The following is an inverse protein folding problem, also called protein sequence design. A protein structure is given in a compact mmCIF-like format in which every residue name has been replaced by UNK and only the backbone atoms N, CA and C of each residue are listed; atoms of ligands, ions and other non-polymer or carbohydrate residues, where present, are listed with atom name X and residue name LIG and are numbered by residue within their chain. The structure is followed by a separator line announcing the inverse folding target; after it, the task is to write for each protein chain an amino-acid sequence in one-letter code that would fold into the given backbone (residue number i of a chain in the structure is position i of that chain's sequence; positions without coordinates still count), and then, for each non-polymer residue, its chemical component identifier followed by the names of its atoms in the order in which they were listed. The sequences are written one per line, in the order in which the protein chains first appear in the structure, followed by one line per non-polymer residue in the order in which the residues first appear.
data_IF_010108192385
#
_entry.id   IF_010108192385
#
_cell.length_a   1.000
_cell.length_b   1.000
_cell.length_c   1.000
_cell.angle_alpha   90.00
_cell.angle_beta   90.00
_cell.angle_gamma   90.00
#
_symmetry.space_group_name_H-M   'P 1'
#
loop_
_entity.id
_entity.type
_entity.pdbx_description
1 polymer ?
#
# COMPACT_ATOMS: atom_id res chain seq x y z
N UNK A 1 -1.07 -48.99 47.51
CA UNK A 1 -1.08 -48.27 48.84
C UNK A 1 -0.68 -47.13 48.46
N UNK A 2 -1.27 -45.91 48.76
CA UNK A 2 -2.66 -45.60 49.05
C UNK A 2 -3.04 -43.84 49.14
N UNK A 3 -4.52 -43.64 48.54
CA UNK A 3 -4.76 -42.66 48.83
C UNK A 3 -4.54 -42.61 50.31
N UNK A 4 -5.33 -41.06 50.85
CA UNK A 4 -6.54 -40.37 51.05
C UNK A 4 -5.96 -38.95 50.66
N UNK A 5 -7.09 -37.82 50.07
CA UNK A 5 -8.81 -37.52 50.51
C UNK A 5 -9.58 -37.16 51.97
N UNK A 6 -9.87 -35.47 51.97
CA UNK A 6 -10.16 -34.84 52.26
C UNK A 6 -10.62 -33.64 51.58
N UNK A 7 -12.04 -33.11 51.56
CA UNK A 7 -13.57 -33.10 51.23
C UNK A 7 -14.22 -32.19 52.65
N UNK A 8 -13.96 -31.17 52.73
CA UNK A 8 -15.71 -30.26 52.67
C UNK A 8 -15.56 -29.14 52.49
N UNK A 9 -17.22 -28.61 51.20
CA UNK A 9 -17.92 -28.67 51.65
C UNK A 9 -17.99 -26.95 51.91
N UNK A 10 -18.90 -25.82 51.19
CA UNK A 10 -20.00 -25.98 50.12
C UNK A 10 -20.62 -24.75 50.13
N UNK A 11 -21.82 -24.41 49.14
CA UNK A 11 -22.37 -23.29 48.66
C UNK A 11 -22.72 -22.34 48.85
N UNK A 12 -23.73 -21.06 48.06
CA UNK A 12 -24.80 -21.07 47.54
C UNK A 12 -24.99 -20.05 46.29
N UNK A 13 -25.03 -19.79 45.31
CA UNK A 13 -26.43 -20.25 44.39
C UNK A 13 -27.30 -18.66 44.64
N UNK A 14 -27.53 -17.98 44.25
CA UNK A 14 -28.71 -17.38 43.63
C UNK A 14 -28.51 -16.37 42.57
N UNK A 15 -29.75 -15.95 41.97
CA UNK A 15 -30.09 -15.23 41.00
C UNK A 15 -29.67 -14.37 41.04
N UNK A 16 -29.57 -13.20 39.82
CA UNK A 16 -30.50 -12.18 39.12
C UNK A 16 -31.58 -11.27 39.64
N UNK A 17 -31.23 -9.85 39.07
CA UNK A 17 -32.27 -9.09 38.91
C UNK A 17 -32.24 -7.96 38.21
N UNK A 18 -32.58 -6.98 37.20
CA UNK A 18 -32.36 -6.17 36.31
C UNK A 18 -33.55 -4.92 37.04
N UNK A 19 -32.37 -4.03 36.76
CA UNK A 19 -33.03 -2.70 37.62
C UNK A 19 -32.06 -1.56 37.05
N UNK A 20 -33.21 -0.62 36.31
CA UNK A 20 -32.56 0.27 35.95
C UNK A 20 -32.95 1.54 36.82
N UNK A 21 -32.05 1.92 37.49
CA UNK A 21 -31.79 3.15 38.09
C UNK A 21 -31.14 4.39 37.68
N UNK A 22 -31.73 5.08 36.98
CA UNK A 22 -31.16 6.82 36.68
C UNK A 22 -30.71 7.34 38.62
N UNK A 23 -29.63 7.00 39.21
CA UNK A 23 -29.16 8.01 40.40
C UNK A 23 -28.16 8.69 39.94
N UNK A 24 -28.29 10.17 39.23
CA UNK A 24 -27.56 11.25 39.18
C UNK A 24 -26.67 11.05 40.49
N UNK A 25 -25.42 10.25 40.19
CA UNK A 25 -24.27 10.48 41.46
C UNK A 25 -23.75 11.22 41.10
N UNK A 26 -23.40 12.55 42.00
CA UNK A 26 -22.61 13.10 42.72
C UNK A 26 -21.75 12.55 43.33
N UNK A 27 -20.49 12.15 42.73
CA UNK A 27 -19.52 11.32 43.03
C UNK A 27 -18.61 12.57 44.26
N UNK A 28 -19.05 12.31 45.58
CA UNK A 28 -18.19 13.19 46.36
C UNK A 28 -16.63 13.45 46.27
N UNK A 29 -15.79 14.32 46.63
CA UNK A 29 -14.78 15.08 46.32
C UNK A 29 -13.53 13.51 47.02
N UNK A 30 -13.93 12.28 48.13
CA UNK A 30 -12.88 11.71 48.07
C UNK A 30 -12.84 10.00 47.33
N UNK A 31 -14.09 10.19 46.26
CA UNK A 31 -14.34 9.28 45.63
C UNK A 31 -13.76 9.50 44.32
N UNK A 32 -13.81 10.66 43.90
CA UNK A 32 -12.99 11.75 42.83
C UNK A 32 -11.28 11.32 42.84
N UNK A 33 -11.36 11.90 44.18
CA UNK A 33 -9.59 11.72 44.85
C UNK A 33 -9.02 10.27 44.42
N UNK A 34 -10.13 9.55 45.15
CA UNK A 34 -9.57 8.01 44.80
C UNK A 34 -9.46 7.49 43.43
N UNK A 35 -10.17 7.71 42.46
CA UNK A 35 -10.40 7.86 41.42
C UNK A 35 -9.05 8.18 40.32
N UNK A 36 -9.23 9.56 40.60
CA UNK A 36 -7.25 10.34 40.07
C UNK A 36 -6.11 9.42 40.20
N UNK A 37 -6.09 9.04 41.54
CA UNK A 37 -5.00 8.24 42.25
C UNK A 37 -4.59 7.31 41.32
N UNK A 38 -5.91 6.21 40.92
CA UNK A 38 -6.29 5.15 40.49
C UNK A 38 -5.79 5.95 38.55
N UNK A 39 -6.40 6.62 37.78
CA UNK A 39 -6.17 7.17 36.85
C UNK A 39 -4.76 7.24 36.25
N UNK A 40 -4.17 7.61 37.58
CA UNK A 40 -2.64 8.27 37.69
C UNK A 40 -1.62 7.39 37.82
N UNK A 41 -1.86 6.24 38.58
CA UNK A 41 -1.24 5.38 38.39
C UNK A 41 -1.23 4.30 37.08
N UNK A 42 -2.46 4.11 36.74
CA UNK A 42 -2.76 3.80 35.13
C UNK A 42 -2.20 4.50 34.15
N UNK A 43 -1.94 5.57 34.36
CA UNK A 43 -1.18 6.53 33.58
C UNK A 43 0.68 5.84 33.30
N UNK A 44 1.49 5.97 34.70
CA UNK A 44 2.30 5.59 34.60
C UNK A 44 2.50 4.09 34.50
N UNK A 45 1.61 3.02 34.07
CA UNK A 45 1.61 1.51 33.73
C UNK A 45 1.45 1.53 32.28
N UNK A 46 0.73 2.77 31.82
CA UNK A 46 0.78 3.02 30.39
C UNK A 46 1.93 3.36 29.98
N UNK A 47 2.57 4.30 30.47
CA UNK A 47 3.85 4.69 29.70
C UNK A 47 5.11 3.91 30.15
N UNK A 48 5.17 3.23 31.65
CA UNK A 48 5.97 1.61 31.42
C UNK A 48 5.72 0.87 30.26
N UNK A 49 4.66 0.31 29.86
CA UNK A 49 4.30 -0.46 28.89
C UNK A 49 4.64 -0.42 27.46
N UNK A 50 4.47 1.43 26.84
CA UNK A 50 4.71 2.21 25.92
C UNK A 50 6.38 1.90 26.05
N UNK A 51 7.54 2.38 26.71
CA UNK A 51 8.55 1.98 27.00
C UNK A 51 9.27 0.85 26.48
N UNK A 52 9.05 -0.03 27.32
CA UNK A 52 9.09 -1.19 27.00
C UNK A 52 8.85 -1.95 25.92
N UNK A 53 7.68 -1.61 24.37
CA UNK A 53 7.20 -1.95 23.66
C UNK A 53 8.13 -1.21 22.37
N UNK A 54 8.88 0.11 23.02
CA UNK A 54 9.85 0.70 21.78
C UNK A 54 10.90 -0.33 21.65
N UNK A 55 11.45 -0.44 23.21
CA UNK A 55 12.59 -1.25 23.03
C UNK A 55 12.53 -2.84 22.16
N UNK A 56 11.65 -3.45 22.80
CA UNK A 56 11.20 -4.65 21.80
C UNK A 56 11.34 -4.70 20.26
N UNK A 57 10.12 -3.28 19.76
CA UNK A 57 10.54 -2.81 18.14
C UNK A 57 11.70 -2.69 17.86
N UNK A 58 12.36 -1.83 18.52
CA UNK A 58 14.68 -1.96 18.49
C UNK A 58 15.29 -3.25 18.34
N UNK A 59 14.91 -4.17 19.63
CA UNK A 59 15.09 -5.36 19.42
C UNK A 59 14.99 -6.46 18.29
N UNK A 60 14.05 -6.19 18.01
CA UNK A 60 13.22 -6.57 16.38
C UNK A 60 13.75 -6.22 15.02
N UNK A 61 14.09 -4.85 14.73
CA UNK A 61 15.28 -4.08 14.04
C UNK A 61 16.43 -4.85 14.04
N UNK A 62 17.15 -5.02 15.11
CA UNK A 62 18.44 -5.58 14.93
C UNK A 62 18.56 -7.07 14.45
N UNK A 63 17.48 -7.84 15.34
CA UNK A 63 17.25 -9.12 14.58
C UNK A 63 17.04 -9.51 13.47
N UNK A 64 15.92 -8.68 12.76
CA UNK A 64 15.94 -8.05 11.16
C UNK A 64 17.38 -7.59 10.16
N UNK A 65 17.81 -6.88 11.03
CA UNK A 65 19.09 -6.89 10.15
C UNK A 65 19.77 -8.19 10.38
N UNK A 66 19.96 -8.62 11.31
CA UNK A 66 21.15 -9.71 11.68
C UNK A 66 20.82 -11.09 10.43
N UNK A 67 19.19 -11.40 10.74
CA UNK A 67 18.78 -11.86 9.61
C UNK A 67 19.00 -12.02 8.06
N UNK A 68 18.77 -10.57 7.84
CA UNK A 68 19.16 -9.93 6.22
C UNK A 68 21.10 -10.17 5.92
N UNK A 69 21.95 -10.07 6.76
CA UNK A 69 23.31 -10.23 6.18
C UNK A 69 22.97 -12.07 6.12
N UNK A 70 22.57 -12.55 7.20
CA UNK A 70 22.72 -13.92 6.89
C UNK A 70 22.23 -14.67 5.51
N UNK A 71 20.94 -14.04 5.22
CA UNK A 71 20.07 -14.19 4.13
C UNK A 71 20.75 -13.95 3.18
N UNK A 72 21.87 -12.70 3.05
CA UNK A 72 22.87 -12.04 1.83
C UNK A 72 24.06 -13.22 1.61
N UNK A 73 24.72 -13.67 2.96
CA UNK A 73 25.79 -14.73 3.00
C UNK A 73 25.40 -15.67 2.20
N UNK A 74 24.04 -16.62 2.32
CA UNK A 74 23.62 -17.97 1.58
C UNK A 74 23.21 -17.33 0.42
N UNK A 75 22.56 -16.31 -0.04
CA UNK A 75 22.34 -16.09 -1.25
C UNK A 75 24.22 -16.10 -2.31
N UNK A 76 24.97 -15.42 -1.82
CA UNK A 76 26.26 -15.18 -2.11
C UNK A 76 26.61 -16.63 -2.37
N UNK A 77 26.87 -17.86 -1.15
CA UNK A 77 27.39 -18.57 -1.23
C UNK A 77 26.11 -19.67 -2.27
N UNK A 78 25.06 -19.59 -2.35
CA UNK A 78 24.27 -20.22 -4.00
C UNK A 78 24.68 -19.87 -4.75
N UNK A 79 24.61 -18.77 -5.36
CA UNK A 79 25.55 -17.99 -6.69
C UNK A 79 26.97 -18.60 -6.75
N UNK A 80 27.78 -19.18 -6.40
CA UNK A 80 29.32 -19.43 -5.89
C UNK A 80 28.78 -20.80 -6.30
N UNK A 81 28.01 -22.06 -5.66
CA UNK A 81 27.50 -23.04 -6.05
C UNK A 81 27.43 -23.30 -7.56
N UNK A 82 26.06 -22.42 -7.92
CA UNK A 82 25.43 -22.53 -8.75
C UNK A 82 26.98 -22.63 -9.96
N UNK A 83 27.81 -21.43 -9.69
CA UNK A 83 28.38 -21.41 -11.31
C UNK A 83 29.55 -22.82 -10.80
N UNK A 84 29.90 -23.14 -9.92
CA UNK A 84 30.69 -24.43 -9.85
C UNK A 84 30.25 -25.98 -10.48
N UNK A 85 28.65 -25.98 -10.28
CA UNK A 85 27.70 -26.80 -10.73
C UNK A 85 27.33 -26.84 -12.21
N UNK A 86 27.76 -25.17 -12.98
CA UNK A 86 27.65 -25.27 -14.25
C UNK A 86 29.04 -25.56 -15.08
N UNK A 87 29.98 -25.17 -14.17
CA UNK A 87 31.09 -25.75 -14.78
C UNK A 87 31.11 -27.47 -14.48
N UNK A 88 30.33 -27.87 -13.84
CA UNK A 88 30.76 -29.23 -13.92
C UNK A 88 30.15 -30.25 -15.17
N UNK A 89 29.36 -29.58 -15.70
CA UNK A 89 28.09 -29.84 -16.60
C UNK A 89 26.86 -30.21 -16.10
N UNK A 90 26.64 -30.05 -15.32
CA UNK A 90 25.09 -30.02 -14.29
C UNK A 90 24.44 -28.79 -15.27
N UNK A 91 23.71 -29.24 -15.78
CA UNK A 91 22.29 -28.06 -16.05
C UNK A 91 21.68 -27.96 -14.56
N UNK A 92 22.29 -26.47 -13.88
CA UNK A 92 21.16 -26.68 -12.62
C UNK A 92 20.22 -25.66 -13.54
N UNK A 93 18.65 -25.79 -13.43
CA UNK A 93 17.99 -25.24 -14.40
C UNK A 93 17.81 -23.80 -14.13
N UNK A 94 18.37 -22.98 -14.34
CA UNK A 94 18.31 -21.49 -14.06
C UNK A 94 17.51 -21.02 -13.57
N UNK A 95 17.33 -20.46 -13.00
CA UNK A 95 16.17 -19.83 -12.66
C UNK A 95 17.40 -18.27 -12.12
N UNK A 96 17.38 -17.98 -13.61
CA UNK A 96 18.77 -16.22 -13.79
C UNK A 96 17.07 -15.10 -13.75
N UNK A 97 17.27 -15.33 -12.29
CA UNK A 97 15.71 -14.07 -11.67
C UNK A 97 16.50 -13.28 -11.18
N UNK A 98 17.43 -12.15 -11.43
CA UNK A 98 18.58 -11.41 -10.64
C UNK A 98 18.27 -11.57 -9.29
N UNK A 99 18.82 -12.48 -8.33
CA UNK A 99 18.14 -11.85 -6.61
C UNK A 99 18.82 -10.88 -6.11
N UNK A 100 17.63 -9.69 -6.20
CA UNK A 100 17.83 -8.58 -5.49
C UNK A 100 17.70 -8.61 -3.87
N UNK A 101 18.97 -8.42 -3.97
CA UNK A 101 18.75 -7.69 -2.52
C UNK A 101 17.79 -6.66 -2.54
N UNK A 102 16.32 -6.26 -2.11
CA UNK A 102 15.37 -4.91 -1.60
C UNK A 102 16.33 -3.92 -0.80
N UNK A 103 17.44 -4.68 -0.24
CA UNK A 103 18.05 -3.37 0.45
C UNK A 103 19.31 -2.70 0.36
N UNK A 104 19.81 -3.03 -1.26
CA UNK A 104 20.29 -2.03 -1.78
C UNK A 104 19.55 -1.09 -2.84
N UNK A 105 18.41 -0.96 -2.97
CA UNK A 105 17.47 -0.12 -3.83
C UNK A 105 17.46 1.49 -3.26
N UNK A 106 17.65 1.30 -1.74
CA UNK A 106 17.85 2.70 -0.80
C UNK A 106 15.90 3.28 -1.38
N UNK A 107 16.33 4.39 -1.57
CA UNK A 107 15.29 5.23 -1.44
C UNK A 107 14.59 5.45 -2.96
N UNK A 108 15.36 4.61 -4.07
CA UNK A 108 15.47 5.13 -5.42
C UNK A 108 14.88 4.33 -6.31
N UNK A 109 13.52 4.22 -6.36
CA UNK A 109 12.07 3.25 -6.35
C UNK A 109 11.01 4.06 -6.79
N UNK A 110 9.94 3.40 -7.41
CA UNK A 110 8.84 3.93 -7.96
C UNK A 110 7.67 2.67 -7.45
N UNK A 111 7.45 2.91 -6.86
CA UNK A 111 6.22 1.76 -6.30
C UNK A 111 4.76 1.74 -7.39
N UNK A 112 4.78 1.25 -8.25
CA UNK A 112 3.63 1.73 -9.08
C UNK A 112 2.24 0.85 -8.85
N UNK A 113 0.56 1.01 -8.77
CA UNK A 113 -0.09 0.09 -8.88
C UNK A 113 -1.89 1.38 -8.31
N UNK A 114 -2.86 0.20 -8.25
CA UNK A 114 -3.64 1.30 -7.74
C UNK A 114 -4.06 1.73 -9.23
N UNK A 115 -5.74 2.48 -9.66
CA UNK A 115 -6.21 2.83 -10.64
C UNK A 115 -5.73 4.51 -11.37
N UNK A 116 -4.92 4.86 -10.33
CA UNK A 116 -4.88 6.37 -10.60
C UNK A 116 -3.17 6.02 -11.07
N UNK A 117 -2.34 5.24 -11.22
CA UNK A 117 -1.33 5.19 -11.99
C UNK A 117 -1.12 4.73 -13.33
N UNK A 118 -0.72 5.83 -14.23
CA UNK A 118 -1.10 4.82 -15.57
C UNK A 118 0.07 3.68 -16.08
N UNK A 119 1.25 3.61 -15.13
CA UNK A 119 2.24 2.12 -15.06
C UNK A 119 1.40 1.17 -14.65
N UNK A 120 0.47 1.40 -13.73
CA UNK A 120 -0.13 -0.09 -13.51
C UNK A 120 -1.17 -0.72 -14.32
N UNK A 121 -1.33 -2.34 -14.30
CA UNK A 121 -2.39 -3.03 -15.10
C UNK A 121 -3.70 -2.31 -14.71
N UNK A 122 -4.16 -2.00 -13.68
CA UNK A 122 -5.44 -1.89 -13.60
C UNK A 122 -5.74 0.11 -14.16
N UNK A 123 -5.00 0.47 -14.57
CA UNK A 123 -4.88 1.87 -15.27
C UNK A 123 -5.85 2.00 -16.42
N UNK A 124 -7.36 2.41 -16.11
CA UNK A 124 -7.99 2.07 -17.22
C UNK A 124 -7.96 3.13 -18.43
N UNK A 125 -7.81 2.18 -19.33
CA UNK A 125 -7.46 2.96 -20.75
C UNK A 125 -7.86 1.80 -21.54
N UNK A 126 -8.49 2.19 -22.64
CA UNK A 126 -8.97 1.51 -24.06
C UNK A 126 -8.10 0.97 -24.95
N UNK A 127 -7.87 -0.32 -24.73
CA UNK A 127 -6.62 -1.36 -25.63
C UNK A 127 -7.45 -2.46 -26.33
N UNK A 128 -6.79 -2.77 -27.48
CA UNK A 128 -7.03 -3.58 -28.60
C UNK A 128 -6.10 -4.60 -28.48
N UNK A 129 -6.72 -6.11 -28.03
CA UNK A 129 -5.46 -7.27 -28.65
C UNK A 129 -5.24 -7.40 -30.07
N UNK A 130 -4.57 -8.53 -30.49
CA UNK A 130 -4.55 -8.93 -31.87
C UNK A 130 -5.18 -9.32 -32.35
N UNK A 131 -6.49 -9.98 -31.80
CA UNK A 131 -7.91 -10.19 -32.55
C UNK A 131 -8.91 -8.84 -32.70
N UNK A 132 -8.49 -7.61 -32.19
CA UNK A 132 -9.13 -6.44 -31.98
C UNK A 132 -10.57 -6.55 -31.21
N UNK A 133 -10.27 -6.76 -29.78
CA UNK A 133 -11.08 -6.91 -28.42
C UNK A 133 -10.85 -5.80 -28.05
N UNK A 134 -11.59 -5.28 -28.06
CA UNK A 134 -11.22 -4.15 -26.89
C UNK A 134 -11.67 -4.44 -25.20
N UNK A 135 -10.61 -4.10 -24.60
CA UNK A 135 -10.29 -3.92 -23.14
C UNK A 135 -10.46 -2.65 -22.66
N UNK A 136 -10.91 -2.53 -21.34
CA UNK A 136 -11.04 -1.22 -20.89
C UNK A 136 -10.17 -0.99 -19.99
N UNK A 137 -9.24 -1.85 -19.94
CA UNK A 137 -7.44 -1.45 -19.16
C UNK A 137 -6.44 -2.93 -19.42
N UNK A 138 -5.13 -3.22 -19.52
CA UNK A 138 -4.63 -4.38 -19.26
C UNK A 138 -5.00 -5.02 -18.34
N UNK A 139 -5.39 -4.91 -17.23
CA UNK A 139 -6.00 -5.78 -16.14
C UNK A 139 -7.65 -6.76 -16.41
N UNK A 140 -7.99 -6.04 -17.25
CA UNK A 140 -9.26 -6.56 -17.94
C UNK A 140 -8.89 -7.73 -18.93
N UNK A 141 -8.15 -7.30 -19.69
CA UNK A 141 -7.08 -8.31 -20.64
C UNK A 141 -6.88 -9.38 -20.28
N UNK A 142 -5.68 -9.18 -19.16
CA UNK A 142 -5.49 -9.77 -18.38
C UNK A 142 -6.32 -10.93 -17.73
N UNK A 143 -7.74 -10.09 -17.35
CA UNK A 143 -8.44 -11.51 -16.56
C UNK A 143 -9.23 -11.85 -17.80
N UNK A 144 -9.99 -11.43 -19.35
CA UNK A 144 -10.22 -11.95 -20.39
C UNK A 144 -9.65 -13.42 -20.50
N UNK A 145 -8.18 -13.25 -20.34
CA UNK A 145 -7.39 -14.48 -21.19
C UNK A 145 -6.83 -15.50 -19.85
N UNK A 146 -7.40 -15.42 -18.71
CA UNK A 146 -7.65 -15.80 -17.50
C UNK A 146 -8.84 -16.78 -18.20
N UNK A 147 -10.05 -16.32 -18.23
CA UNK A 147 -11.10 -16.69 -18.64
C UNK A 147 -11.02 -17.60 -19.72
N UNK A 148 -10.67 -17.00 -20.66
CA UNK A 148 -10.34 -17.29 -22.36
C UNK A 148 -9.31 -18.94 -22.23
N UNK A 149 -8.33 -19.15 -21.01
CA UNK A 149 -7.75 -20.51 -20.45
C UNK A 149 -8.39 -21.98 -20.12
N UNK A 150 -9.47 -20.82 -18.95
CA UNK A 150 -10.44 -22.45 -18.77
C UNK A 150 -11.39 -22.03 -19.34
N UNK A 151 -12.03 -22.00 -20.46
CA UNK A 151 -13.00 -21.97 -21.45
C UNK A 151 -14.32 -21.31 -20.54
N UNK A 152 -14.22 -20.18 -20.19
CA UNK A 152 -15.32 -19.88 -19.50
C UNK A 152 -15.95 -18.65 -19.82
N UNK A 153 -16.66 -19.31 -21.37
CA UNK A 153 -17.03 -18.10 -22.38
C UNK A 153 -18.28 -17.45 -21.54
N UNK A 154 -18.96 -17.24 -20.30
CA UNK A 154 -19.76 -16.65 -19.36
C UNK A 154 -18.86 -15.50 -18.70
N UNK A 155 -17.88 -16.00 -18.32
CA UNK A 155 -17.04 -15.04 -17.23
C UNK A 155 -16.23 -13.92 -18.40
N UNK A 156 -15.93 -14.87 -19.68
CA UNK A 156 -15.28 -13.48 -20.56
C UNK A 156 -16.33 -12.78 -21.18
N UNK A 157 -17.01 -12.97 -21.52
CA UNK A 157 -18.29 -11.80 -21.74
C UNK A 157 -18.39 -11.06 -20.45
N UNK A 158 -19.17 -11.21 -19.06
CA UNK A 158 -19.08 -10.50 -18.09
C UNK A 158 -17.59 -9.32 -17.96
N UNK A 159 -16.70 -9.77 -18.30
CA UNK A 159 -15.22 -9.53 -17.80
C UNK A 159 -15.36 -8.11 -19.26
N UNK A 160 -15.32 -8.36 -20.14
CA UNK A 160 -15.44 -7.49 -21.05
C UNK A 160 -16.81 -6.38 -21.18
N UNK A 161 -17.81 -6.64 -20.59
CA UNK A 161 -18.95 -5.97 -20.76
C UNK A 161 -19.24 -5.13 -19.20
N UNK A 162 -18.44 -5.59 -18.35
CA UNK A 162 -18.62 -5.34 -17.09
C UNK A 162 -18.09 -3.25 -17.00
N UNK A 163 -19.22 -2.75 -16.45
CA UNK A 163 -19.36 -1.59 -16.34
C UNK A 163 -18.50 -0.78 -15.60
N UNK A 164 -17.65 -1.24 -14.47
CA UNK A 164 -16.98 -1.07 -13.10
C UNK A 164 -15.33 -2.09 -13.64
N UNK A 165 -14.36 -1.58 -12.80
CA UNK A 165 -13.25 -2.42 -12.72
C UNK A 165 -13.76 -3.44 -11.72
N UNK A 166 -14.64 -3.13 -10.83
CA UNK A 166 -15.27 -4.05 -9.85
C UNK A 166 -16.17 -5.11 -10.41
N UNK A 167 -16.64 -4.58 -11.16
CA UNK A 167 -17.63 -6.00 -11.69
C UNK A 167 -16.86 -6.72 -12.33
N UNK A 168 -15.88 -6.03 -13.10
CA UNK A 168 -15.25 -7.39 -13.77
C UNK A 168 -13.87 -8.20 -12.97
N UNK A 169 -13.60 -7.83 -11.45
CA UNK A 169 -12.91 -7.95 -10.82
C UNK A 169 -13.88 -9.88 -10.07
N UNK A 170 -14.70 -9.29 -9.95
CA UNK A 170 -15.97 -10.07 -9.36
C UNK A 170 -16.61 -11.34 -10.73
N UNK A 171 -16.41 -11.16 -11.60
CA UNK A 171 -16.65 -11.90 -12.86
C UNK A 171 -15.56 -12.64 -13.02
N UNK A 172 -14.14 -12.19 -12.65
CA UNK A 172 -12.93 -12.68 -12.68
C UNK A 172 -12.85 -14.10 -11.30
N UNK A 173 -13.43 -13.32 -10.66
CA UNK A 173 -13.25 -14.36 -9.55
C UNK A 173 -14.41 -15.56 -9.52
N UNK A 174 -15.09 -15.59 -10.29
CA UNK A 174 -16.49 -16.47 -10.74
C UNK A 174 -15.97 -17.31 -11.95
N UNK A 175 -14.77 -17.44 -12.42
CA UNK A 175 -14.43 -18.53 -13.91
C UNK A 175 -14.22 -19.96 -13.08
N UNK A 176 -15.07 -19.95 -14.01
CA UNK A 176 -15.31 -21.77 -13.68
C UNK A 176 -13.98 -22.32 -13.94
N UNK A 177 -13.28 -23.83 -13.18
CA UNK A 177 -12.51 -24.44 -13.82
C UNK A 177 -10.93 -23.76 -13.31
N UNK A 178 -11.08 -22.81 -12.78
CA UNK A 178 -9.95 -22.14 -12.00
C UNK A 178 -8.99 -22.71 -11.51
N UNK A 179 -7.61 -22.93 -11.95
CA UNK A 179 -6.52 -23.62 -11.66
C UNK A 179 -5.43 -23.11 -11.27
N UNK A 180 -5.56 -22.45 -10.31
CA UNK A 180 -4.24 -21.82 -10.22
C UNK A 180 -2.59 -22.32 -10.76
N UNK A 181 -2.25 -23.69 -10.07
CA UNK A 181 -1.19 -23.92 -10.82
C UNK A 181 -0.92 -23.89 -12.09
N UNK A 182 -1.46 -24.55 -13.19
CA UNK A 182 -1.93 -23.87 -14.66
C UNK A 182 -1.77 -22.83 -14.66
N UNK A 183 -2.50 -21.87 -14.54
CA UNK A 183 -2.32 -20.15 -14.32
C UNK A 183 -1.33 -19.81 -14.47
N UNK A 184 -0.28 -19.99 -13.48
CA UNK A 184 0.78 -19.74 -12.77
C UNK A 184 1.78 -20.05 -13.27
N UNK A 185 1.89 -20.83 -14.43
CA UNK A 185 2.59 -21.01 -15.82
C UNK A 185 2.51 -20.19 -16.75
N UNK A 186 0.88 -19.15 -16.99
CA UNK A 186 1.47 -18.43 -18.17
C UNK A 186 1.01 -16.87 -17.71
N UNK A 187 0.40 -17.06 -16.68
CA UNK A 187 0.09 -15.75 -15.79
C UNK A 187 1.28 -14.51 -16.07
N UNK A 188 2.42 -14.29 -16.42
CA UNK A 188 3.37 -13.41 -16.69
C UNK A 188 3.59 -13.30 -17.75
N UNK A 189 3.10 -13.72 -18.99
CA UNK A 189 3.44 -14.01 -19.96
C UNK A 189 2.06 -13.09 -20.46
N UNK A 190 0.73 -13.40 -20.22
CA UNK A 190 -0.18 -12.41 -20.20
C UNK A 190 -0.11 -11.21 -19.40
N UNK A 191 0.11 -11.33 -18.56
CA UNK A 191 0.54 -9.22 -17.57
C UNK A 191 1.33 -8.96 -18.77
N UNK A 192 2.74 -9.38 -19.08
CA UNK A 192 3.71 -8.75 -20.25
C UNK A 192 2.87 -8.31 -21.56
N UNK A 193 1.80 -8.92 -21.86
CA UNK A 193 1.34 -8.76 -22.90
C UNK A 193 0.30 -7.82 -23.00
N UNK A 194 -0.44 -7.48 -21.54
CA UNK A 194 -1.20 -6.56 -21.51
C UNK A 194 -0.71 -5.11 -21.40
N UNK A 195 0.51 -5.10 -20.77
CA UNK A 195 1.17 -3.85 -20.71
C UNK A 195 2.23 -3.48 -22.33
N UNK A 196 2.46 -4.46 -22.83
CA UNK A 196 3.10 -4.54 -24.42
C UNK A 196 1.56 -3.54 -25.13
N UNK A 197 0.65 -4.27 -25.33
CA UNK A 197 -0.84 -3.94 -25.75
C UNK A 197 -0.74 -1.94 -25.15
N UNK A 198 -0.86 -2.09 -24.15
CA UNK A 198 -1.18 -0.67 -23.35
C UNK A 198 0.18 0.47 -23.58
N UNK A 199 1.40 0.22 -23.57
CA UNK A 199 2.80 0.75 -23.80
C UNK A 199 2.39 1.12 -25.32
N UNK A 200 2.04 0.30 -26.63
CA UNK A 200 2.47 0.59 -28.12
C UNK A 200 1.16 1.23 -28.29
N UNK A 201 0.01 1.12 -27.94
CA UNK A 201 -1.12 2.16 -28.28
C UNK A 201 -1.18 3.23 -27.17
N UNK A 202 -0.62 3.69 -26.26
CA UNK A 202 -1.03 4.68 -25.21
C UNK A 202 0.08 5.33 -25.14
N UNK A 203 1.04 5.96 -26.22
CA UNK A 203 2.10 6.94 -26.08
C UNK A 203 2.63 7.31 -24.66
N UNK A 204 1.84 8.67 -24.12
CA UNK A 204 1.97 9.10 -23.39
C UNK A 204 2.31 8.20 -22.24
N UNK A 205 1.68 7.17 -21.66
CA UNK A 205 1.84 6.24 -21.03
C UNK A 205 3.51 5.92 -20.68
N UNK A 206 3.89 5.27 -22.39
CA UNK A 206 5.16 5.11 -23.20
C UNK A 206 6.03 6.51 -22.55
N UNK A 207 5.93 7.23 -22.46
CA UNK A 207 6.67 8.76 -22.45
C UNK A 207 6.99 8.45 -20.63
N UNK A 208 5.76 8.48 -20.10
CA UNK A 208 5.92 8.35 -18.13
C UNK A 208 7.01 7.03 -17.83
N UNK A 209 6.80 6.21 -18.81
CA UNK A 209 7.50 5.01 -18.72
C UNK A 209 9.29 5.35 -18.75
N UNK A 210 9.34 6.14 -19.49
CA UNK A 210 10.90 7.05 -20.38
C UNK A 210 10.97 7.67 -19.43
N UNK A 211 10.46 8.29 -19.03
CA UNK A 211 10.78 9.58 -17.75
C UNK A 211 10.90 9.07 -16.40
N UNK A 212 10.96 7.46 -16.06
CA UNK A 212 11.21 7.10 -14.92
C UNK A 212 12.76 6.75 -14.86
N UNK A 213 13.47 6.99 -16.21
CA UNK A 213 15.04 6.85 -15.96
C UNK A 213 15.64 5.51 -15.52
N UNK A 214 16.48 5.89 -14.80
CA UNK A 214 17.17 4.81 -13.52
C UNK A 214 16.48 4.51 -12.36
N UNK A 215 15.16 4.93 -11.95
CA UNK A 215 14.61 4.97 -10.98
C UNK A 215 14.59 2.96 -11.00
N UNK A 216 14.24 2.31 -9.62
CA UNK A 216 14.03 1.07 -9.56
C UNK A 216 12.48 1.08 -9.83
N UNK A 217 11.51 -0.18 -10.64
CA UNK A 217 10.36 -0.17 -10.82
C UNK A 217 10.00 -1.02 -10.02
N UNK A 218 9.14 -1.04 -9.14
CA UNK A 218 8.46 -2.15 -8.07
C UNK A 218 6.86 -2.44 -8.39
N UNK A 219 6.00 -2.96 -8.45
CA UNK A 219 4.68 -3.33 -8.73
C UNK A 219 3.78 -4.22 -7.19
N UNK A 220 3.01 -2.74 -6.73
CA UNK A 220 2.55 -3.30 -5.94
C UNK A 220 1.61 -4.36 -5.71
N UNK A 221 1.61 -5.72 -5.66
CA UNK A 221 0.57 -6.88 -6.43
C UNK A 221 0.89 -7.94 -4.97
N UNK A 222 0.00 -8.48 -4.82
CA UNK A 222 -0.04 -9.14 -3.42
C UNK A 222 0.50 -11.21 -4.46
N UNK A 223 0.15 -10.71 -5.44
CA UNK A 223 1.24 -12.46 -6.76
C UNK A 223 2.71 -12.12 -6.24
N UNK A 224 3.51 -12.62 -5.75
CA UNK A 224 4.70 -12.72 -5.23
C UNK A 224 5.18 -13.13 -6.46
N UNK A 225 5.03 -13.11 -7.31
CA UNK A 225 5.90 -13.99 -9.24
C UNK A 225 5.70 -12.59 -9.44
N UNK A 226 4.65 -11.54 -9.60
CA UNK A 226 4.40 -10.38 -10.25
C UNK A 226 4.92 -9.37 -9.40
N UNK A 227 4.85 -8.91 -8.74
CA UNK A 227 4.87 -8.10 -7.95
C UNK A 227 5.55 -8.08 -6.53
N UNK A 228 5.67 -7.30 -5.50
CA UNK A 228 6.56 -6.74 -4.41
C UNK A 228 5.76 -7.86 -3.12
N UNK A 229 4.68 -8.41 -3.53
CA UNK A 229 4.17 -9.61 -2.27
C UNK A 229 3.01 -8.33 -1.61
N UNK A 230 3.22 -7.32 -2.37
CA UNK A 230 1.93 -6.37 -0.85
C UNK A 230 1.20 -5.33 -1.60
N UNK A 231 0.09 -5.24 -1.19
CA UNK A 231 -1.06 -4.00 -1.52
C UNK A 231 -0.53 -2.94 -1.82
N UNK A 232 -0.90 -2.12 -2.16
CA UNK A 232 -0.52 -0.73 -2.85
C UNK A 232 -1.22 0.01 -1.26
N UNK A 233 -1.70 -0.21 -0.53
CA UNK A 233 -2.51 0.19 0.24
C UNK A 233 -1.60 -0.47 1.67
N UNK A 234 -0.74 -1.24 1.76
CA UNK A 234 0.14 -1.53 3.20
C UNK A 234 1.03 -0.87 3.33
N UNK A 235 1.04 -0.14 4.52
CA UNK A 235 2.62 0.79 4.89
C UNK A 235 3.63 0.23 4.21
N UNK A 236 4.14 -2.00 4.27
CA UNK A 236 4.81 -2.51 3.84
C UNK A 236 5.15 -2.05 2.35
N UNK A 237 4.26 -1.78 1.15
CA UNK A 237 4.74 -1.69 0.45
C UNK A 237 5.39 -0.77 -0.48
N UNK A 238 5.28 0.59 0.83
CA UNK A 238 6.74 1.05 0.64
C UNK A 238 8.15 1.31 0.67
N UNK A 239 8.48 0.14 1.59
CA UNK A 239 9.41 -0.26 2.80
C UNK A 239 10.01 -1.75 1.73
N UNK A 240 11.31 -1.25 0.68
CA UNK A 240 11.65 -2.60 0.17
C UNK A 240 12.21 -3.93 1.03
N UNK A 241 12.46 -3.35 2.17
CA UNK A 241 12.81 -4.44 3.00
C UNK A 241 11.94 -5.69 3.86
N UNK A 242 10.64 -4.92 3.28
CA UNK A 242 9.44 -6.35 3.51
C UNK A 242 9.10 -6.78 2.50
N UNK A 243 9.33 -6.13 1.11
CA UNK A 243 9.12 -7.25 0.27
C UNK A 243 9.58 -8.62 -0.03
N UNK A 244 8.76 -9.11 -0.29
CA UNK A 244 8.46 -11.20 -0.12
C UNK A 244 8.73 -11.46 -1.88
N UNK A 245 8.04 -10.83 -2.65
CA UNK A 245 7.92 -11.19 -4.21
C UNK A 245 8.85 -11.01 -4.93
N UNK A 246 9.56 -11.32 -5.95
CA UNK A 246 9.98 -11.53 -7.10
C UNK A 246 10.12 -10.26 -7.77
N UNK A 247 9.13 -9.50 -8.07
CA UNK A 247 8.70 -8.33 -9.15
C UNK A 247 9.27 -8.41 -10.25
N UNK A 248 8.55 -9.38 -11.22
CA UNK A 248 8.73 -9.70 -12.01
C UNK A 248 8.39 -8.67 -13.22
N UNK A 249 6.96 -7.62 -13.01
CA UNK A 249 6.53 -7.04 -13.90
C UNK A 249 7.12 -5.70 -13.68
N UNK A 250 7.86 -5.69 -12.86
CA UNK A 250 8.64 -4.71 -12.08
C UNK A 250 10.11 -4.07 -13.02
N UNK A 251 10.76 -5.55 -13.22
CA UNK A 251 11.84 -6.28 -13.84
C UNK A 251 11.34 -5.84 -15.57
N UNK A 252 10.23 -6.00 -15.78
CA UNK A 252 10.15 -6.29 -17.69
C UNK A 252 9.78 -5.07 -17.60
N UNK A 253 8.76 -3.96 -16.76
CA UNK A 253 8.85 -2.71 -16.95
C UNK A 253 10.44 -1.83 -16.93
N UNK A 254 11.37 -2.06 -16.30
CA UNK A 254 12.49 -1.58 -16.37
C UNK A 254 13.39 -1.88 -18.00
N UNK A 255 13.19 -3.37 -18.19
CA UNK A 255 13.67 -4.24 -19.41
C UNK A 255 13.24 -3.08 -20.73
N UNK A 256 11.86 -3.22 -20.88
CA UNK A 256 10.95 -3.02 -21.81
C UNK A 256 11.53 -0.92 -21.91
N UNK A 257 11.42 -0.30 -20.57
CA UNK A 257 11.79 1.31 -20.67
C UNK A 257 13.52 1.59 -21.65
N UNK A 258 14.12 0.07 -21.33
CA UNK A 258 15.40 0.50 -21.85
C UNK A 258 15.07 0.13 -23.65
N UNK A 259 14.36 -1.00 -23.87
CA UNK A 259 14.08 -0.84 -25.22
C UNK A 259 13.85 -0.64 -26.08
N UNK A 260 12.69 0.89 -25.49
CA UNK A 260 11.80 1.59 -26.15
C UNK A 260 12.07 3.60 -26.08
N UNK A 261 13.20 3.52 -24.85
CA UNK A 261 13.62 4.77 -24.88
C UNK A 261 14.42 5.54 -26.17
N UNK A 262 15.20 4.70 -26.92
CA UNK A 262 15.99 5.34 -28.51
C UNK A 262 14.41 6.00 -28.78
N UNK A 263 13.00 4.29 -29.23
CA UNK A 263 12.31 4.94 -30.18
C UNK A 263 11.64 6.09 -29.91
N UNK A 264 11.58 6.23 -28.35
CA UNK A 264 10.21 7.64 -28.08
C UNK A 264 10.54 8.67 -28.51
N UNK A 265 10.40 9.29 -29.13
CA UNK A 265 10.73 10.76 -29.29
C UNK A 265 9.57 12.06 -28.69
N UNK A 266 9.97 12.81 -27.61
CA UNK A 266 8.98 13.87 -28.02
C UNK A 266 8.46 14.85 -29.14
N UNK A 267 7.37 14.98 -29.39
CA UNK A 267 6.84 15.78 -30.41
C UNK A 267 7.41 16.96 -30.01
N UNK A 268 7.24 17.39 -29.41
CA UNK A 268 8.06 19.23 -28.57
C UNK A 268 8.34 18.94 -27.35
N UNK A 269 9.08 20.31 -26.91
CA UNK A 269 8.99 21.25 -25.70
C UNK A 269 7.80 20.79 -24.44
N UNK A 270 7.02 21.21 -24.54
CA UNK A 270 5.48 20.90 -24.36
C UNK A 270 5.09 19.66 -23.60
N UNK A 271 4.69 18.60 -24.54
CA UNK A 271 4.28 17.25 -24.55
C UNK A 271 5.66 16.50 -22.98
N UNK A 272 7.01 17.11 -23.62
CA UNK A 272 8.16 16.76 -22.45
C UNK A 272 7.63 17.39 -21.06
N UNK A 273 7.25 18.66 -20.88
CA UNK A 273 7.25 19.31 -19.68
C UNK A 273 6.22 18.02 -18.75
N UNK A 274 5.06 18.39 -19.52
CA UNK A 274 3.96 17.71 -19.35
C UNK A 274 4.44 15.91 -18.90
N UNK A 275 5.03 15.66 -19.45
CA UNK A 275 5.28 14.15 -19.19
C UNK A 275 6.30 14.33 -17.77
N UNK A 276 6.93 14.94 -17.58
CA UNK A 276 7.87 15.39 -16.90
C UNK A 276 6.78 15.77 -15.58
N UNK A 277 5.94 16.72 -15.64
CA UNK A 277 4.76 17.15 -14.32
C UNK A 277 4.42 15.83 -14.37
N UNK A 278 3.30 14.75 -15.02
CA UNK A 278 3.02 13.91 -14.18
C UNK A 278 3.95 12.66 -13.57
N UNK A 279 5.05 12.47 -14.16
CA UNK A 279 6.14 11.65 -13.29
C UNK A 279 6.06 11.92 -12.19
N UNK A 280 6.65 13.16 -11.96
CA UNK A 280 6.89 14.38 -10.70
C UNK A 280 5.63 13.93 -9.67
N UNK A 281 4.48 13.90 -10.50
CA UNK A 281 3.09 13.64 -9.85
C UNK A 281 3.00 11.90 -9.07
N UNK A 282 3.42 11.17 -10.05
CA UNK A 282 3.62 9.96 -9.80
C UNK A 282 4.70 9.65 -8.34
N UNK A 283 6.15 10.13 -8.45
CA UNK A 283 6.91 10.33 -7.83
C UNK A 283 6.34 10.69 -6.38
N UNK A 284 5.93 12.17 -6.16
CA UNK A 284 5.20 12.44 -4.97
C UNK A 284 3.93 11.72 -4.54
N UNK A 285 3.30 10.58 -5.11
CA UNK A 285 2.25 10.05 -4.77
C UNK A 285 2.46 8.49 -4.59
N UNK A 286 4.02 8.43 -4.59
CA UNK A 286 4.69 6.87 -3.82
C UNK A 286 4.98 7.00 -2.56
N UNK A 287 5.15 8.66 -2.11
CA UNK A 287 5.51 8.89 -0.45
C UNK A 287 4.10 9.78 0.38
N UNK A 288 3.83 10.72 -0.56
CA UNK A 288 2.37 11.06 0.29
C UNK A 288 1.69 10.04 1.19
N UNK A 289 1.47 9.12 0.82
CA UNK A 289 0.05 8.12 1.78
C UNK A 289 0.56 7.29 2.86
N UNK A 290 2.18 7.65 2.91
CA UNK A 290 3.33 7.47 4.37
C UNK A 290 3.29 8.43 5.13
N UNK A 291 2.97 9.67 5.04
CA UNK A 291 3.23 10.92 5.64
C UNK A 291 2.09 11.14 6.17
N UNK A 292 0.78 10.92 5.44
CA UNK A 292 -0.17 11.55 6.12
C UNK A 292 -0.70 10.36 7.25
N UNK A 293 -1.15 9.35 7.19
CA UNK A 293 -0.61 8.49 8.23
C UNK A 293 -0.13 8.47 9.53
N UNK A 294 1.42 9.08 9.46
CA UNK A 294 1.95 9.38 10.46
C UNK A 294 1.34 10.47 11.32
N UNK A 295 0.68 11.77 10.34
CA UNK A 295 0.43 13.30 11.06
C UNK A 295 -1.04 12.86 11.24
N UNK A 296 -1.38 11.54 11.38
CA UNK A 296 -2.96 11.18 11.43
C UNK A 296 -3.14 10.44 12.93
N UNK A 297 -1.65 9.88 13.08
CA UNK A 297 -1.61 8.75 14.22
C UNK A 297 -0.47 9.45 15.20
N UNK A 298 -0.50 10.27 15.24
CA UNK A 298 1.08 11.64 16.19
C UNK A 298 0.00 12.42 16.69
N UNK A 299 -0.98 13.16 16.20
CA UNK A 299 -1.48 14.48 17.10
C UNK A 299 -2.41 14.15 18.65
N UNK A 300 -1.21 13.92 19.10
CA UNK A 300 -2.06 14.26 20.73
C UNK A 300 -0.46 14.43 21.81
N UNK A 301 0.30 15.10 21.21
CA UNK A 301 1.63 15.45 21.96
C UNK A 301 1.92 16.90 22.06
N UNK A 302 1.20 17.46 23.93
CA UNK A 302 1.70 18.52 23.91
C UNK A 302 3.43 19.11 23.61
N UNK A 303 3.45 20.20 22.60
CA UNK A 303 4.58 20.56 23.08
C UNK A 303 4.81 21.63 24.57
N UNK A 304 5.93 20.97 25.30
CA UNK A 304 6.44 21.71 25.78
C UNK A 304 6.98 22.85 25.83
N UNK A 305 6.37 23.90 26.05
CA UNK A 305 6.76 25.33 26.08
C UNK A 305 7.84 25.38 27.34
N UNK A 306 9.26 26.04 27.30
CA UNK A 306 9.73 26.33 28.36
C UNK A 306 10.61 27.75 27.94
N UNK A 307 10.06 28.80 28.87
CA UNK A 307 11.09 30.00 29.17
C UNK A 307 10.81 31.20 28.63
N UNK A 308 10.77 32.17 29.94
CA UNK A 308 10.55 33.52 29.56
C UNK A 308 9.44 34.28 30.47
N UNK A 309 10.40 34.70 31.89
CA UNK A 309 9.43 35.69 32.60
C UNK A 309 9.54 37.36 32.35
N UNK A 310 8.63 37.81 32.53
CA UNK A 310 8.60 39.32 32.56
C UNK A 310 7.07 39.68 32.04
N UNK A 311 6.51 40.78 32.63
CA UNK A 311 6.60 41.73 33.63
C UNK A 311 5.54 42.70 33.41
N UNK A 312 4.78 42.52 34.72
CA UNK A 312 3.85 43.77 35.12
C UNK A 312 3.55 45.42 34.09
N UNK A 313 2.52 45.36 33.70
CA UNK A 313 1.79 46.71 33.75
C UNK A 313 0.47 46.74 33.11
N UNK A 314 -0.11 47.65 33.91
CA UNK A 314 -1.94 47.72 34.21
C UNK A 314 -2.25 48.80 32.78
N UNK A 315 -3.88 48.93 32.46
CA UNK A 315 -4.43 50.26 32.35
C UNK A 315 -5.27 50.00 30.80
N UNK A 316 -7.06 49.88 31.19
CA UNK A 316 -7.90 50.77 30.57
C UNK A 316 -7.62 51.07 29.11
N UNK A 317 -8.65 51.10 28.28
CA UNK A 317 -9.58 51.73 27.54
C UNK A 317 -9.54 51.92 26.21
N UNK A 318 -10.36 51.22 25.44
CA UNK A 318 -11.90 52.36 25.31
C UNK A 318 -11.85 52.27 23.73
N UNK A 319 -13.07 52.11 23.11
CA UNK A 319 -13.91 52.39 21.73
C UNK A 319 -13.23 52.70 20.64
N UNK A 320 -13.96 52.22 19.02
CA UNK A 320 -14.15 53.31 18.37
C UNK A 320 -15.16 52.37 17.45
N UNK A 321 -15.89 52.70 16.77
CA UNK A 321 -16.85 51.88 15.82
C UNK A 321 -16.26 52.48 14.34
N UNK A 322 -16.57 51.17 13.55
CA UNK A 322 -17.78 51.65 12.41
C UNK A 322 -17.04 51.06 11.22
N UNK A 323 -18.12 50.65 10.40
CA UNK A 323 -17.85 50.70 8.63
C UNK A 323 -18.62 49.24 8.33
N UNK A 324 -19.98 49.54 7.51
CA UNK A 324 -20.66 49.38 6.81
C UNK A 324 -20.46 47.44 6.00
N UNK A 325 -21.74 46.83 5.88
CA UNK A 325 -22.33 45.85 5.21
C UNK A 325 -22.97 46.62 3.85
N UNK A 326 -22.47 46.23 2.84
CA UNK A 326 -22.93 46.72 1.55
C UNK A 326 -23.70 45.03 0.87
N UNK A 327 -24.98 45.41 0.33
CA UNK A 327 -25.97 44.62 -0.09
C UNK A 327 -25.15 44.24 -1.48
N UNK A 328 -26.44 42.98 -2.17
CA UNK A 328 -26.16 42.90 -3.58
C UNK A 328 -25.34 41.31 -4.18
N UNK A 329 -26.45 40.53 -3.95
CA UNK A 329 -26.97 39.50 -5.39
C UNK A 329 -26.72 38.60 -5.86
N UNK A 330 -27.84 37.30 -5.47
CA UNK A 330 -28.04 35.85 -5.84
C UNK A 330 -28.42 36.43 -7.52
N UNK A 331 -28.12 35.76 -8.71
CA UNK A 331 -28.61 35.44 -9.77
C UNK A 331 -29.06 33.97 -9.72
N UNK A 332 -30.62 34.35 -10.82
CA UNK A 332 -31.64 33.14 -10.62
C UNK A 332 -31.05 32.08 -12.44
N UNK A 333 -31.64 31.13 -11.93
CA UNK A 333 -31.46 30.04 -12.79
C UNK A 333 -32.58 30.71 -13.82
N UNK A 334 -32.18 30.13 -15.13
CA UNK A 334 -33.12 30.36 -16.67
C UNK A 334 -32.96 28.89 -17.28
N UNK A 335 -33.71 28.28 -17.96
CA UNK A 335 -33.87 27.40 -18.64
C UNK A 335 -34.24 27.61 -19.71
N UNK A 336 -33.95 26.84 -21.02
CA UNK A 336 -34.83 26.80 -22.29
C UNK A 336 -33.59 27.22 -23.35
N UNK A 337 -32.97 26.61 -24.37
CA UNK A 337 -33.81 25.59 -25.36
C UNK A 337 -33.25 24.25 -25.29
#
# INVERSE_FOLDING_TARGET
MSAPNSRHNGHNGHNGHNGHNNHDHSMGMGNLAQELQWVKSDCILIRNAVVLLEQEKDNLRQAVRKLKMENQRQRDKTKKLQIEVKKLGGDSEDTDIEDKDYDDIGKNFILIGGALDPLALRYETVIADENGVEHKSAERYYWYKLAEMFEDEEAKKRILTAGSTHDAEEAMKAVKGFNEHEWNKVKVEHWIKGQELKMDQVRWIALVLKESKDSYISVAHQDKTLGTGWRKTREESSKPIFWDGDNQGGKWLMKYRREVASKLVYTGPTEKEEIQKKMQNLRKNVWRRVEQMQMIGGGGGHRGGRGGLGGNRDSRGGGYMNGGRGDYGKPKQFSKE
#
